data_IF_262727268769
#
_entry.id   IF_262727268769
#
_cell.length_a   1.000
_cell.length_b   1.000
_cell.length_c   1.000
_cell.angle_alpha   90.00
_cell.angle_beta   90.00
_cell.angle_gamma   90.00
#
_symmetry.space_group_name_H-M   'P 1'
#
loop_
_entity.id
_entity.type
_entity.pdbx_description
1 polymer ?
#
# COMPACT_ATOMS: atom_id res chain seq x y z
N UNK A 1 -0.98 -9.70 18.01
CA UNK A 1 -0.48 -8.33 17.77
C UNK A 1 0.38 -7.87 16.40
N UNK A 2 0.37 -6.67 16.09
CA UNK A 2 1.03 -6.38 15.23
C UNK A 2 2.30 -6.94 15.09
N UNK A 3 3.33 -7.09 16.49
CA UNK A 3 4.58 -7.33 17.53
C UNK A 3 4.56 -8.88 16.81
N UNK A 4 3.76 -9.37 17.39
CA UNK A 4 4.24 -10.65 17.13
C UNK A 4 3.94 -11.26 15.77
N UNK A 5 3.69 -10.39 15.05
CA UNK A 5 3.58 -11.15 13.44
C UNK A 5 4.96 -10.48 12.54
N UNK A 6 5.37 -9.44 13.26
CA UNK A 6 6.66 -8.80 12.96
C UNK A 6 7.97 -9.93 13.78
N UNK A 7 7.86 -10.85 14.56
CA UNK A 7 8.74 -11.43 15.32
C UNK A 7 8.59 -12.66 14.25
N UNK A 8 7.10 -13.10 13.91
CA UNK A 8 7.59 -14.59 13.36
C UNK A 8 7.92 -14.14 11.80
N UNK A 9 7.67 -13.27 11.22
CA UNK A 9 8.27 -13.02 9.56
C UNK A 9 9.85 -12.28 9.98
N UNK A 10 10.30 -11.88 11.33
CA UNK A 10 12.03 -11.77 11.03
C UNK A 10 12.34 -12.33 10.46
N UNK A 11 12.39 -14.01 10.17
CA UNK A 11 13.57 -14.73 9.79
C UNK A 11 13.74 -14.60 8.15
N UNK A 12 12.45 -14.04 7.37
CA UNK A 12 11.99 -14.00 6.16
C UNK A 12 13.74 -12.82 5.36
N UNK A 13 13.67 -12.28 6.37
CA UNK A 13 14.93 -11.01 5.77
C UNK A 13 16.14 -11.55 5.97
N UNK A 14 16.65 -12.45 5.91
CA UNK A 14 17.73 -12.89 6.04
C UNK A 14 17.96 -14.84 5.26
N UNK A 15 16.84 -15.11 5.07
CA UNK A 15 16.08 -16.50 4.46
C UNK A 15 16.83 -15.99 2.72
N UNK A 16 17.25 -17.08 2.20
CA UNK A 16 17.21 -17.23 0.53
C UNK A 16 15.65 -17.09 -0.08
N UNK A 17 15.51 -16.46 -0.90
CA UNK A 17 14.12 -16.49 -1.31
C UNK A 17 14.00 -16.64 -2.79
N UNK A 18 13.16 -16.77 -3.71
CA UNK A 18 12.97 -17.44 -5.33
C UNK A 18 12.25 -15.88 -5.74
N UNK A 19 12.39 -14.90 -6.67
CA UNK A 19 11.98 -14.39 -7.06
C UNK A 19 10.96 -14.93 -8.07
N UNK A 20 10.54 -15.72 -8.63
CA UNK A 20 9.62 -16.52 -9.53
C UNK A 20 8.21 -16.38 -8.36
N UNK A 21 8.75 -17.16 -7.10
CA UNK A 21 7.10 -17.34 -6.21
C UNK A 21 7.44 -15.90 -5.82
N UNK A 22 7.97 -15.22 -5.48
CA UNK A 22 8.34 -13.79 -4.88
C UNK A 22 6.96 -12.88 -5.83
N UNK A 23 6.74 -12.81 -7.42
CA UNK A 23 6.10 -12.40 -8.31
C UNK A 23 4.77 -13.26 -7.98
N UNK A 24 4.87 -14.31 -7.54
CA UNK A 24 3.13 -14.71 -7.23
C UNK A 24 2.73 -14.10 -6.14
N UNK A 25 3.70 -13.57 -5.20
CA UNK A 25 2.84 -13.44 -3.93
C UNK A 25 2.80 -11.73 -3.93
N UNK A 26 3.34 -10.76 -4.99
CA UNK A 26 3.07 -9.74 -5.25
C UNK A 26 1.70 -9.80 -6.27
N UNK A 27 1.79 -10.37 -7.12
CA UNK A 27 0.94 -10.55 -7.98
C UNK A 27 -0.69 -11.25 -6.99
N UNK A 28 -0.77 -11.88 -6.12
CA UNK A 28 -2.02 -11.92 -5.45
C UNK A 28 -2.28 -10.68 -4.43
N UNK A 29 -1.54 -10.11 -4.04
CA UNK A 29 -1.50 -9.14 -2.78
C UNK A 29 -1.20 -7.67 -3.06
N UNK A 30 0.06 -7.32 -4.00
CA UNK A 30 0.50 -6.10 -3.66
C UNK A 30 -0.04 -5.28 -4.99
N UNK A 31 -0.69 -6.30 -6.18
CA UNK A 31 -0.54 -5.54 -7.94
C UNK A 31 -1.34 -4.83 -7.83
N UNK A 32 -2.75 -4.52 -6.88
CA UNK A 32 -3.79 -4.00 -6.66
C UNK A 32 -3.32 -2.47 -6.58
N UNK A 33 -2.64 -2.22 -6.22
CA UNK A 33 -1.98 -0.95 -5.73
C UNK A 33 -0.35 -0.67 -6.03
N UNK A 34 0.24 -1.20 -6.29
CA UNK A 34 1.84 -1.29 -6.95
C UNK A 34 2.37 -1.85 -8.05
N UNK A 35 3.01 -1.09 -9.00
CA UNK A 35 3.82 -1.41 -10.16
C UNK A 35 4.85 -1.67 -9.61
N UNK A 36 5.52 -2.87 -10.48
CA UNK A 36 6.70 -3.48 -9.91
C UNK A 36 7.57 -4.04 -11.59
N UNK A 37 8.33 -2.67 -11.77
CA UNK A 37 9.16 -3.05 -12.93
C UNK A 37 8.37 -3.91 -14.63
N UNK A 38 9.01 -4.42 -14.69
CA UNK A 38 8.04 -5.13 -15.64
C UNK A 38 6.46 -5.72 -15.77
N UNK A 39 6.39 -5.90 -14.46
CA UNK A 39 4.93 -6.37 -13.88
C UNK A 39 4.01 -5.03 -13.96
N UNK A 40 2.77 -4.96 -14.26
CA UNK A 40 2.00 -4.35 -14.52
C UNK A 40 1.45 -4.41 -13.66
N UNK A 41 1.15 -3.45 -12.73
CA UNK A 41 0.09 -2.97 -11.49
C UNK A 41 -0.55 -1.90 -11.37
N UNK A 42 -1.01 -1.60 -10.86
CA UNK A 42 -1.95 -0.19 -10.25
C UNK A 42 -1.20 1.17 -9.70
N UNK A 43 -1.29 2.27 -9.98
CA UNK A 43 0.01 3.34 -9.67
C UNK A 43 -0.63 4.11 -8.16
N UNK A 44 -1.33 3.33 -7.35
CA UNK A 44 -2.01 3.60 -6.29
C UNK A 44 -1.37 3.98 -5.08
N UNK A 45 -0.17 3.25 -4.73
CA UNK A 45 1.19 3.67 -3.89
C UNK A 45 2.30 3.58 -4.58
N UNK A 46 3.80 3.72 -3.84
CA UNK A 46 4.76 4.32 -4.92
C UNK A 46 5.26 2.82 -5.75
N UNK A 47 5.72 2.93 -6.65
CA UNK A 47 6.21 2.01 -7.53
C UNK A 47 7.28 1.50 -6.78
N UNK A 48 7.43 -0.06 -6.94
CA UNK A 48 8.22 -0.68 -6.07
C UNK A 48 9.49 -0.56 -6.50
N UNK A 49 10.21 -0.26 -7.71
CA UNK A 49 11.44 -0.42 -8.53
C UNK A 49 12.15 1.26 -7.04
N UNK A 50 11.22 2.08 -7.13
CA UNK A 50 11.58 3.07 -5.81
C UNK A 50 12.10 2.74 -4.39
N UNK A 51 11.34 2.53 -4.08
CA UNK A 51 11.51 1.67 -2.43
C UNK A 51 12.38 0.61 -2.07
N UNK A 52 12.63 -0.23 -3.26
CA UNK A 52 13.87 -1.73 -2.91
C UNK A 52 14.98 -1.25 -2.46
N UNK A 53 15.09 0.09 -2.49
CA UNK A 53 16.48 0.90 -2.01
C UNK A 53 16.67 0.55 -0.29
N UNK A 54 15.48 0.32 0.25
CA UNK A 54 14.96 0.47 1.77
C UNK A 54 15.69 -0.93 1.96
N UNK A 55 16.11 -2.01 1.37
CA UNK A 55 16.67 -3.21 1.90
C UNK A 55 15.20 -4.19 2.48
N UNK A 56 15.95 -5.70 2.37
CA UNK A 56 14.80 -6.19 2.65
C UNK A 56 13.89 -6.03 4.61
N UNK A 57 14.68 -5.33 5.37
CA UNK A 57 13.98 -4.90 6.69
C UNK A 57 13.28 -4.17 6.32
N UNK A 58 13.81 -2.76 6.10
CA UNK A 58 12.80 -1.83 5.45
C UNK A 58 11.50 -1.97 4.75
N UNK A 59 11.63 -3.02 3.21
CA UNK A 59 10.74 -3.71 3.28
C UNK A 59 9.61 -4.58 4.18
N UNK A 60 9.89 -5.62 5.00
CA UNK A 60 9.59 -6.41 5.53
C UNK A 60 8.81 -5.29 6.32
N UNK A 61 9.12 -4.29 7.27
CA UNK A 61 8.73 -3.12 7.91
C UNK A 61 7.56 -2.58 7.64
N UNK A 62 7.73 -2.16 6.47
CA UNK A 62 6.66 -1.25 5.64
C UNK A 62 5.43 -1.93 5.16
N UNK A 63 5.65 -3.55 5.18
CA UNK A 63 4.72 -4.83 5.03
C UNK A 63 3.51 -5.21 5.92
N UNK A 64 4.58 -5.28 7.02
CA UNK A 64 4.12 -5.85 8.12
C UNK A 64 3.47 -4.45 9.28
N UNK A 65 3.95 -3.13 8.72
CA UNK A 65 3.70 -2.07 9.77
C UNK A 65 3.10 -0.88 8.78
N UNK A 66 1.83 -1.34 7.91
CA UNK A 66 2.27 0.12 6.57
C UNK A 66 1.35 1.72 7.25
N UNK A 67 1.52 1.40 8.49
CA UNK A 67 0.84 2.97 9.64
C UNK A 67 2.10 3.82 10.28
N UNK A 68 3.21 3.01 10.26
CA UNK A 68 4.68 3.07 11.20
C UNK A 68 5.20 4.77 10.25
N UNK A 69 5.50 4.12 9.18
CA UNK A 69 5.56 5.60 8.34
C UNK A 69 5.13 5.78 7.31
N UNK A 70 4.14 6.77 6.70
CA UNK A 70 3.47 7.05 6.09
C UNK A 70 3.99 8.40 5.55
N UNK A 71 4.41 8.83 4.32
CA UNK A 71 4.19 9.71 3.67
C UNK A 71 3.15 10.65 3.34
N UNK A 72 2.86 12.02 3.69
CA UNK A 72 1.82 12.47 3.23
C UNK A 72 0.75 12.28 2.07
N UNK A 73 1.28 11.69 1.06
CA UNK A 73 0.68 11.46 0.02
C UNK A 73 0.13 10.35 -0.61
N UNK A 74 0.37 9.31 1.24
CA UNK A 74 -0.44 7.94 0.54
C UNK A 74 -1.57 7.98 1.79
N UNK A 75 -1.65 9.06 2.70
CA UNK A 75 -2.29 9.11 3.87
C UNK A 75 -3.82 8.80 3.26
N UNK A 76 -4.62 8.08 4.08
CA UNK A 76 -5.94 7.86 3.59
C UNK A 76 -6.77 9.00 4.49
N UNK A 77 -7.41 9.17 3.35
CA UNK A 77 -9.06 10.43 3.88
C UNK A 77 -10.30 9.50 3.75
N UNK A 78 -10.91 9.51 4.97
CA UNK A 78 -12.65 9.42 4.71
C UNK A 78 -13.17 11.07 4.55
N UNK A 79 -13.62 10.13 3.33
CA UNK A 79 -14.73 12.12 2.80
C UNK A 79 -15.80 11.49 2.75
N UNK A 80 -16.85 12.36 3.32
CA UNK A 80 -18.10 12.27 3.25
C UNK A 80 -18.76 13.75 2.46
N UNK A 81 -19.83 13.29 1.73
CA UNK A 81 -20.66 14.24 0.33
C UNK A 81 -22.08 14.34 0.99
N UNK A 82 -22.60 15.44 0.70
CA UNK A 82 -24.18 15.80 1.48
C UNK A 82 -24.82 15.33 0.88
N UNK A 83 -24.99 14.77 -0.49
CA UNK A 83 -26.18 13.39 -0.59
C UNK A 83 -25.81 12.02 0.19
N UNK A 84 -24.75 11.64 0.91
CA UNK A 84 -24.73 10.89 2.28
C UNK A 84 -23.36 9.87 1.26
N UNK A 85 -22.76 10.00 0.45
CA UNK A 85 -22.05 8.69 0.09
C UNK A 85 -20.82 9.42 1.05
N UNK A 86 -19.65 8.03 1.13
CA UNK A 86 -18.56 8.15 1.94
C UNK A 86 -17.39 6.82 0.60
N UNK A 87 -16.38 7.77 0.72
CA UNK A 87 -15.02 7.34 -0.16
C UNK A 87 -14.06 7.42 0.63
N UNK A 88 -13.44 6.15 1.11
CA UNK A 88 -11.87 6.56 1.69
C UNK A 88 -10.91 6.56 0.57
N UNK A 89 -10.08 7.24 0.32
CA UNK A 89 -8.95 6.80 -0.56
C UNK A 89 -7.94 8.37 -0.13
N UNK A 90 -6.79 8.66 -1.05
CA UNK A 90 -5.66 9.46 -1.18
C UNK A 90 -6.18 10.37 -2.02
N UNK A 91 -6.08 11.89 -1.10
CA UNK A 91 -6.32 12.89 -1.91
C UNK A 91 -5.54 13.32 -3.00
N UNK A 92 -5.81 13.63 -4.64
CA UNK A 92 -4.43 13.34 -5.27
C UNK A 92 -4.67 14.83 -5.88
N UNK A 93 -6.04 15.96 -5.85
CA UNK A 93 -6.32 17.42 -5.95
C UNK A 93 -7.04 17.84 -4.77
N UNK A 94 -7.05 18.57 -4.54
CA UNK A 94 -7.93 19.47 -3.62
C UNK A 94 -7.68 21.01 -3.70
N UNK A 95 -8.79 21.58 -4.55
CA UNK A 95 -9.07 22.83 -4.48
C UNK A 95 -10.32 23.47 -4.30
N UNK A 96 -10.36 25.14 -4.49
CA UNK A 96 -11.50 26.00 -4.28
C UNK A 96 -13.17 24.99 -5.25
N UNK A 97 -12.54 24.45 -6.85
CA UNK A 97 -13.40 23.65 -7.25
C UNK A 97 -13.88 22.48 -7.18
N UNK A 98 -12.95 21.77 -6.76
CA UNK A 98 -12.88 20.17 -6.98
C UNK A 98 -12.01 19.12 -5.79
N UNK A 99 -12.28 18.19 -5.88
CA UNK A 99 -11.75 17.12 -4.78
C UNK A 99 -12.02 16.15 -5.37
N UNK A 100 -10.18 15.90 -5.89
CA UNK A 100 -10.21 14.11 -6.48
C UNK A 100 -9.69 13.50 -5.61
N UNK A 101 -9.70 11.93 -5.58
CA UNK A 101 -9.50 10.92 -4.89
C UNK A 101 -9.33 9.64 -5.81
N UNK A 102 -7.63 9.49 -5.26
CA UNK A 102 -7.35 7.65 -5.80
C UNK A 102 -7.39 6.92 -4.54
N UNK A 103 -8.66 5.62 -4.90
CA UNK A 103 -9.16 4.88 -4.53
C UNK A 103 -8.87 3.72 -4.61
N UNK A 104 -8.69 2.86 -3.25
CA UNK A 104 -8.04 1.11 -3.96
C UNK A 104 -8.73 0.81 -5.19
N UNK A 105 -7.35 0.05 -5.99
CA UNK A 105 -7.66 -0.45 -7.43
C UNK A 105 -7.73 0.78 -8.45
N UNK A 106 -7.30 1.95 -8.09
CA UNK A 106 -7.23 3.23 -9.04
C UNK A 106 -7.89 3.84 -9.65
N UNK A 107 -9.49 2.91 -9.67
CA UNK A 107 -10.33 4.38 -9.66
C UNK A 107 -10.30 5.78 -9.02
N UNK A 108 -10.31 6.67 -9.83
CA UNK A 108 -10.68 8.14 -9.39
C UNK A 108 -11.81 8.86 -9.09
N UNK A 109 -12.13 8.98 -7.77
CA UNK A 109 -13.68 10.10 -7.59
C UNK A 109 -13.29 11.66 -7.67
N UNK A 110 -13.81 12.18 -8.44
CA UNK A 110 -13.99 13.57 -8.64
C UNK A 110 -15.06 13.90 -7.84
N UNK A 111 -15.33 15.06 -6.86
CA UNK A 111 -16.24 15.38 -6.37
C UNK A 111 -16.44 16.86 -6.56
N UNK A 112 -17.26 17.70 -6.89
CA UNK A 112 -17.25 19.00 -6.82
C UNK A 112 -17.33 20.01 -5.35
N UNK A 113 -16.12 20.11 -4.86
CA UNK A 113 -16.12 20.65 -3.52
C UNK A 113 -16.95 21.34 -2.69
N UNK A 114 -18.38 21.91 -3.51
CA UNK A 114 -19.51 22.10 -3.04
C UNK A 114 -20.35 21.34 -2.24
N UNK A 115 -20.02 20.16 -3.37
CA UNK A 115 -20.84 18.56 -2.31
C UNK A 115 -20.06 18.15 -1.59
N UNK A 116 -18.85 18.38 -0.98
CA UNK A 116 -17.93 18.08 -0.22
C UNK A 116 -18.33 18.25 1.04
N UNK A 117 -18.98 17.38 2.22
CA UNK A 117 -19.53 17.76 3.47
C UNK A 117 -18.20 17.96 4.53
N UNK A 118 -17.21 16.93 4.47
CA UNK A 118 -16.07 16.72 5.26
C UNK A 118 -15.09 15.74 5.06
N UNK A 119 -13.74 15.97 5.17
CA UNK A 119 -12.69 14.98 5.20
C UNK A 119 -12.35 14.82 6.44
N UNK A 120 -11.81 13.73 7.12
CA UNK A 120 -10.89 13.59 7.74
C UNK A 120 -9.95 12.47 7.29
N UNK A 121 -9.01 12.56 8.21
CA UNK A 121 -7.77 11.24 8.29
C UNK A 121 -7.38 10.83 9.88
N UNK A 122 -7.41 9.63 9.97
CA UNK A 122 -6.34 9.29 11.40
C UNK A 122 -4.91 9.21 10.76
N UNK A 123 -3.86 9.74 9.60
CA UNK A 123 -3.09 9.93 9.35
C UNK A 123 -2.27 8.23 8.84
N UNK A 124 -3.43 7.50 8.81
CA UNK A 124 -3.10 5.83 8.49
C UNK A 124 -2.89 5.81 7.23
N UNK A 125 -1.80 4.64 6.49
CA UNK A 125 -1.71 4.65 5.06
C UNK A 125 -3.37 3.99 4.23
N UNK A 126 -3.41 4.44 3.01
CA UNK A 126 -4.15 3.36 2.62
C UNK A 126 -3.50 2.04 2.54
N UNK A 127 -1.99 2.17 2.23
CA UNK A 127 -2.04 0.08 1.98
C UNK A 127 -2.76 -0.64 3.31
N UNK A 128 -3.46 -1.68 3.85
CA UNK A 128 -4.06 -2.33 4.68
C UNK A 128 -3.01 -2.91 5.27
N UNK A 129 -3.26 -3.29 6.46
CA UNK A 129 -2.57 -4.12 7.29
C UNK A 129 -3.57 -5.91 7.42
N UNK A 130 -2.32 -6.87 6.96
CA UNK A 130 -2.73 -8.03 7.33
C UNK A 130 -2.30 -8.56 5.84
N UNK A 131 -1.72 -7.98 5.28
CA UNK A 131 -1.71 -8.67 4.03
C UNK A 131 -0.68 -9.82 4.06
N UNK A 132 -0.04 -10.13 4.80
CA UNK A 132 0.66 -11.42 5.09
C UNK A 132 0.09 -12.07 5.82
N UNK A 133 -1.36 -12.14 5.80
CA UNK A 133 -2.27 -13.57 6.13
C UNK A 133 -2.33 -14.07 5.30
N UNK A 134 -2.15 -15.57 5.26
CA UNK A 134 -1.70 -17.10 4.95
C UNK A 134 -0.25 -17.09 4.08
N UNK A 135 0.07 -16.08 4.62
CA UNK A 135 1.74 -16.44 3.94
C UNK A 135 2.65 -17.47 5.14
N UNK A 136 3.68 -18.13 4.78
CA UNK A 136 4.79 -18.66 5.28
C UNK A 136 5.97 -17.69 5.10
N UNK A 137 6.73 -17.75 6.24
CA UNK A 137 8.43 -17.06 6.09
C UNK A 137 8.88 -17.28 5.22
N UNK A 138 9.13 -18.08 4.31
CA UNK A 138 9.41 -18.44 3.03
C UNK A 138 8.80 -17.39 1.92
N UNK A 139 7.48 -17.71 1.96
CA UNK A 139 6.91 -16.80 0.82
C UNK A 139 7.09 -15.31 1.26
N UNK A 140 7.09 -14.71 2.39
CA UNK A 140 8.01 -13.36 2.40
C UNK A 140 9.07 -13.00 2.29
N UNK A 141 9.79 -14.13 2.37
CA UNK A 141 11.48 -14.47 1.73
C UNK A 141 11.94 -14.25 0.06
N UNK A 142 10.51 -14.88 -0.45
CA UNK A 142 10.47 -15.34 -1.60
C UNK A 142 10.09 -13.69 -2.16
N UNK A 143 8.88 -13.17 -1.43
CA UNK A 143 8.25 -11.67 -1.72
C UNK A 143 9.56 -10.53 -1.93
N UNK A 144 10.54 -10.28 -0.53
CA UNK A 144 11.35 -9.79 -0.46
C UNK A 144 12.25 -9.81 -1.47
N UNK A 145 12.65 -11.17 -2.27
CA UNK A 145 13.61 -11.16 -2.92
C UNK A 145 13.31 -10.66 -4.63
N UNK A 146 11.90 -10.79 -4.70
CA UNK A 146 11.36 -10.81 -5.73
C UNK A 146 11.63 -9.09 -5.79
N UNK A 147 11.45 -7.85 -5.42
CA UNK A 147 11.58 -6.56 -4.68
C UNK A 147 12.23 -6.30 -4.94
N UNK A 148 13.61 -6.82 -4.68
CA UNK A 148 15.13 -6.48 -4.14
C UNK A 148 15.47 -6.46 -5.40
N UNK A 149 14.77 -7.26 -6.26
CA UNK A 149 15.87 -8.05 -7.95
C UNK A 149 15.60 -7.42 -9.15
N UNK A 150 13.76 -5.97 -8.33
CA UNK A 150 13.00 -5.55 -9.39
C UNK A 150 14.17 -4.39 -10.37
#
# INVERSE_FOLDING_TARGET
SRAEVTITFQPAVTAAGDASRGRIQFQTRCIVCHQAGSVAGIAVGPDLITVKTRGREGLLTAILEPHKEVAPHYIAYDVTTKDGNAYTGMITRDDATGLSLKIMGGAEVVLARANVRGSSSSGKSLMPEGLEAGMSVQDMADLLTFIEKL
#
